data_IF_667768080631
#
_entry.id   IF_667768080631
#
_cell.length_a   1.000
_cell.length_b   1.000
_cell.length_c   1.000
_cell.angle_alpha   90.00
_cell.angle_beta   90.00
_cell.angle_gamma   90.00
#
_symmetry.space_group_name_H-M   'P 1'
#
loop_
_entity.id
_entity.type
_entity.pdbx_description
1 polymer ?
#
# COMPACT_ATOMS: atom_id res chain seq x y z
N UNK A 1 20.11 -14.67 -9.03
CA UNK A 1 20.14 -13.73 -7.89
C UNK A 1 18.81 -13.27 -7.37
N UNK A 2 18.15 -13.14 -6.38
CA UNK A 2 16.77 -12.14 -6.70
C UNK A 2 16.75 -11.15 -6.79
N UNK A 3 16.09 -10.40 -7.70
CA UNK A 3 15.50 -8.79 -7.93
C UNK A 3 15.04 -8.09 -6.57
N UNK A 4 14.26 -8.89 -6.26
CA UNK A 4 13.94 -8.87 -4.34
C UNK A 4 14.80 -7.93 -3.99
N UNK A 5 14.80 -7.35 -2.95
CA UNK A 5 15.77 -6.97 -2.11
C UNK A 5 14.94 -6.46 -0.88
N UNK A 6 15.70 -5.99 0.43
CA UNK A 6 15.32 -5.24 1.50
C UNK A 6 15.95 -3.84 1.35
N UNK A 7 15.60 -2.52 2.18
CA UNK A 7 15.53 -1.30 1.90
C UNK A 7 16.05 -1.23 3.52
N UNK A 8 17.17 -0.94 3.84
CA UNK A 8 17.40 0.07 5.32
C UNK A 8 16.88 1.09 5.01
N UNK A 9 15.71 2.14 5.76
CA UNK A 9 15.36 2.97 4.82
C UNK A 9 14.96 4.21 6.35
N UNK A 10 15.22 5.69 6.20
CA UNK A 10 14.91 6.34 6.72
C UNK A 10 13.70 6.86 6.73
N UNK A 11 12.09 7.27 7.30
CA UNK A 11 10.95 8.33 7.39
C UNK A 11 10.76 9.76 7.70
N UNK A 12 11.01 10.76 6.92
CA UNK A 12 10.83 11.68 7.16
C UNK A 12 9.43 12.52 7.15
N UNK A 13 9.31 12.92 8.12
CA UNK A 13 8.35 13.94 7.97
C UNK A 13 8.54 15.57 8.77
N UNK A 14 7.98 16.25 7.80
CA UNK A 14 8.08 17.67 8.47
C UNK A 14 7.06 18.31 8.52
N UNK A 15 5.77 18.74 8.82
CA UNK A 15 4.92 19.67 9.16
C UNK A 15 5.43 20.95 9.13
N UNK A 16 4.83 21.46 7.90
CA UNK A 16 5.06 23.39 8.00
C UNK A 16 3.31 24.28 8.53
N UNK A 17 2.63 23.65 8.19
CA UNK A 17 1.41 24.22 8.42
C UNK A 17 0.77 23.40 9.48
N UNK A 18 -0.69 23.79 10.08
CA UNK A 18 -0.71 25.23 10.83
C UNK A 18 0.72 25.78 12.00
N UNK A 19 0.66 24.25 12.45
CA UNK A 19 2.05 24.49 13.13
C UNK A 19 3.18 23.32 13.25
N UNK A 20 4.28 23.95 13.01
CA UNK A 20 5.87 22.92 12.90
C UNK A 20 5.60 22.06 13.60
N UNK A 21 6.15 20.80 12.50
CA UNK A 21 6.21 19.68 13.89
C UNK A 21 7.00 18.36 12.73
N UNK A 22 8.85 18.09 12.94
CA UNK A 22 9.74 17.33 12.34
C UNK A 22 9.61 16.07 12.99
N UNK A 23 9.79 15.24 12.99
CA UNK A 23 10.51 14.06 13.10
C UNK A 23 11.04 13.02 12.08
N UNK A 24 12.15 12.14 12.38
CA UNK A 24 12.75 11.38 11.36
C UNK A 24 12.94 10.04 12.38
N UNK A 25 12.93 8.74 11.73
CA UNK A 25 13.17 7.34 12.07
C UNK A 25 13.31 6.26 11.35
N UNK A 26 14.08 5.35 12.03
CA UNK A 26 14.03 4.37 10.92
C UNK A 26 13.56 2.97 10.94
N UNK A 27 13.94 2.65 9.54
CA UNK A 27 12.66 1.53 9.19
C UNK A 27 13.21 0.47 8.46
N UNK A 28 12.83 -0.49 7.92
CA UNK A 28 13.17 -1.42 6.78
C UNK A 28 11.63 -1.66 6.06
N UNK A 29 12.46 -1.66 4.75
CA UNK A 29 11.04 -2.13 3.73
C UNK A 29 11.60 -3.24 2.47
N UNK A 30 10.42 -3.72 2.05
CA UNK A 30 10.50 -5.14 1.82
C UNK A 30 10.68 -4.59 -0.04
N UNK A 31 11.45 -4.76 -0.93
CA UNK A 31 10.72 -4.54 -2.38
C UNK A 31 10.97 -6.16 -2.77
N UNK A 32 9.90 -6.45 -3.30
CA UNK A 32 9.61 -8.02 -3.77
C UNK A 32 9.18 -7.76 -5.09
N UNK A 33 9.63 -8.46 -6.41
CA UNK A 33 9.03 -8.34 -7.69
C UNK A 33 8.07 -9.86 -7.49
N UNK A 34 6.98 -9.48 -7.74
CA UNK A 34 5.82 -10.31 -7.36
C UNK A 34 5.76 -11.77 -8.09
N UNK A 35 6.92 -11.78 -9.40
CA UNK A 35 6.75 -13.31 -9.96
C UNK A 35 8.07 -13.81 -9.34
N UNK A 36 8.57 -13.41 -8.18
CA UNK A 36 9.46 -14.57 -7.26
C UNK A 36 8.97 -14.66 -5.85
N UNK A 37 7.69 -14.16 -5.94
CA UNK A 37 7.29 -14.88 -4.48
C UNK A 37 7.49 -15.98 -3.89
N UNK A 38 7.09 -16.76 -4.29
CA UNK A 38 6.76 -18.32 -4.66
C UNK A 38 8.01 -18.87 -4.35
N UNK A 39 9.63 -18.58 -4.80
CA UNK A 39 10.80 -18.87 -5.08
C UNK A 39 11.11 -18.22 -3.21
N UNK A 40 11.04 -17.22 -3.21
CA UNK A 40 11.36 -16.38 -2.34
C UNK A 40 10.57 -17.36 -1.12
N UNK A 41 9.80 -17.91 -0.88
CA UNK A 41 8.82 -18.30 -0.17
C UNK A 41 9.36 -19.61 0.34
N UNK A 42 10.04 -20.62 -0.92
CA UNK A 42 10.36 -21.93 -1.05
C UNK A 42 11.88 -22.14 -0.12
N UNK A 43 12.90 -20.65 -0.39
CA UNK A 43 14.56 -20.25 -0.25
C UNK A 43 14.47 -20.05 1.17
N UNK A 44 13.88 -19.02 1.27
CA UNK A 44 13.87 -18.10 3.06
C UNK A 44 12.78 -18.71 4.21
N UNK A 45 13.56 -18.55 4.76
CA UNK A 45 13.41 -19.58 6.61
C UNK A 45 12.51 -18.53 7.42
N UNK A 46 12.70 -17.31 7.08
CA UNK A 46 11.79 -16.20 7.67
C UNK A 46 11.27 -15.44 6.90
N UNK A 47 10.70 -16.11 5.56
CA UNK A 47 9.90 -15.05 4.89
C UNK A 47 9.20 -16.10 4.05
N UNK A 48 7.81 -15.86 4.45
CA UNK A 48 6.86 -16.76 3.31
C UNK A 48 5.15 -15.87 2.56
N UNK A 49 5.10 -16.69 1.81
CA UNK A 49 4.00 -16.01 1.17
C UNK A 49 2.51 -17.07 1.34
N UNK A 50 1.73 -16.32 2.12
CA UNK A 50 0.41 -16.67 2.40
C UNK A 50 0.16 -18.03 3.64
N UNK A 51 1.48 -17.91 4.25
CA UNK A 51 1.60 -19.15 5.23
C UNK A 51 2.62 -18.57 6.77
N UNK A 52 2.00 -19.30 7.92
CA UNK A 52 2.67 -18.49 9.13
C UNK A 52 4.70 -18.77 8.96
N UNK A 53 5.34 -17.14 9.42
CA UNK A 53 6.71 -16.98 8.93
C UNK A 53 6.93 -15.78 9.97
N UNK A 54 8.02 -15.42 10.37
CA UNK A 54 8.46 -14.16 10.99
C UNK A 54 7.87 -13.39 10.61
N UNK A 55 8.26 -12.97 8.82
CA UNK A 55 7.64 -12.23 7.91
C UNK A 55 6.61 -12.71 7.21
N UNK A 56 5.47 -12.42 7.01
CA UNK A 56 4.96 -13.15 5.88
C UNK A 56 3.74 -12.15 5.27
N UNK A 57 4.12 -12.36 3.88
CA UNK A 57 3.15 -11.84 2.71
C UNK A 57 2.01 -12.28 2.62
N UNK A 58 0.87 -11.54 2.49
CA UNK A 58 -0.26 -12.02 2.32
C UNK A 58 -0.97 -11.25 1.08
N UNK A 59 -1.44 -12.05 0.13
CA UNK A 59 -2.22 -11.62 -1.12
C UNK A 59 -3.62 -10.38 -0.92
N UNK A 60 -4.04 -11.00 0.46
CA UNK A 60 -5.26 -10.23 0.88
C UNK A 60 -5.02 -8.51 1.45
N UNK A 61 -3.64 -8.76 1.71
CA UNK A 61 -3.15 -7.08 2.41
C UNK A 61 -3.18 -6.26 1.45
N UNK A 62 -3.43 -6.50 0.23
CA UNK A 62 -3.00 -5.78 -1.19
C UNK A 62 -4.14 -5.58 -1.85
N UNK A 63 -4.05 -4.76 -3.01
CA UNK A 63 -4.75 -4.39 -3.86
C UNK A 63 -6.33 -5.68 -4.03
N UNK A 64 -6.89 -5.53 -3.47
CA UNK A 64 -8.43 -6.69 -4.08
C UNK A 64 -8.69 -7.14 -5.57
N UNK A 65 -9.02 -8.24 -5.52
CA UNK A 65 -9.58 -8.40 -6.64
C UNK A 65 -10.58 -7.68 -7.44
N UNK A 66 -10.79 -7.20 -8.79
CA UNK A 66 -11.73 -6.65 -9.33
C UNK A 66 -12.93 -7.69 -8.97
N UNK A 67 -13.85 -6.89 -8.57
CA UNK A 67 -15.20 -7.63 -8.25
C UNK A 67 -15.61 -7.98 -7.12
N UNK A 68 -14.72 -8.45 -5.88
CA UNK A 68 -14.86 -8.66 -4.64
C UNK A 68 -15.18 -7.52 -4.25
N UNK A 69 -16.64 -6.79 -4.49
CA UNK A 69 -17.54 -6.80 -3.28
C UNK A 69 -17.79 -7.78 -2.00
N UNK A 70 -17.39 -7.98 -0.89
CA UNK A 70 -18.09 -9.24 -0.12
C UNK A 70 -19.33 -8.77 -0.16
N UNK A 71 -19.97 -9.99 -0.72
CA UNK A 71 -21.61 -10.18 -0.68
C UNK A 71 -21.75 -10.22 1.53
N UNK A 72 -22.00 -9.95 1.87
CA UNK A 72 -22.43 -9.42 2.99
C UNK A 72 -23.50 -10.88 3.12
N UNK A 73 -23.50 -12.36 3.25
CA UNK A 73 -24.10 -13.61 3.73
C UNK A 73 -24.80 -12.98 4.59
N UNK A 74 -25.85 -12.15 3.92
CA UNK A 74 -27.56 -12.55 5.16
C UNK A 74 -27.28 -13.96 5.82
N UNK A 75 -27.88 -13.85 7.10
CA UNK A 75 -28.47 -15.27 7.58
C UNK A 75 -29.83 -15.68 7.00
N UNK A 76 -29.74 -16.68 5.89
CA UNK A 76 -30.84 -17.40 5.57
C UNK A 76 -31.37 -18.12 6.90
N UNK A 77 -33.04 -17.97 6.39
CA UNK A 77 -33.84 -18.84 7.24
C UNK A 77 -33.53 -20.26 6.56
N UNK A 78 -33.65 -21.45 6.99
CA UNK A 78 -33.51 -22.38 7.14
C UNK A 78 -34.65 -23.60 5.98
N UNK A 79 -34.80 -23.61 5.15
CA UNK A 79 -35.65 -24.15 4.24
C UNK A 79 -35.49 -24.71 2.95
N UNK A 80 -35.54 -26.28 3.39
CA UNK A 80 -35.31 -27.31 2.74
C UNK A 80 -35.96 -27.38 0.88
N UNK A 81 -35.11 -27.19 -0.11
CA UNK A 81 -35.59 -28.20 -1.43
C UNK A 81 -34.41 -28.22 -2.13
N UNK A 82 -33.98 -30.07 -2.61
CA UNK A 82 -33.34 -30.22 -3.35
C UNK A 82 -33.98 -30.24 -4.69
N UNK A 83 -33.36 -29.49 -5.62
CA UNK A 83 -32.92 -29.91 -7.31
C UNK A 83 -31.39 -29.83 -7.82
N UNK A 84 -31.33 -30.84 -8.26
CA UNK A 84 -30.36 -31.13 -9.28
C UNK A 84 -30.34 -29.88 -10.56
N UNK A 85 -29.28 -29.56 -10.58
CA UNK A 85 -28.77 -28.79 -12.34
C UNK A 85 -27.31 -28.87 -12.46
N UNK A 86 -26.74 -29.41 -13.33
CA UNK A 86 -25.93 -28.99 -13.81
C UNK A 86 -24.29 -28.78 -13.33
N UNK A 87 -23.58 -29.44 -13.77
CA UNK A 87 -22.13 -29.84 -13.51
C UNK A 87 -21.16 -28.71 -14.60
N UNK A 88 -21.99 -27.57 -14.78
CA UNK A 88 -21.23 -26.26 -15.32
C UNK A 88 -20.56 -25.21 -15.32
N UNK A 89 -21.36 -25.30 -13.73
CA UNK A 89 -21.08 -23.70 -12.80
C UNK A 89 -19.61 -24.04 -12.04
N UNK A 90 -19.26 -25.20 -12.25
CA UNK A 90 -17.72 -25.46 -11.11
C UNK A 90 -16.57 -25.33 -11.95
N UNK A 91 -16.78 -24.71 -13.29
CA UNK A 91 -15.37 -25.02 -13.49
C UNK A 91 -15.30 -23.19 -13.89
N UNK A 92 -16.05 -22.33 -13.60
CA UNK A 92 -15.93 -20.85 -13.54
C UNK A 92 -15.46 -20.39 -12.18
N UNK A 93 -16.00 -21.16 -11.15
CA UNK A 93 -15.32 -20.75 -9.85
C UNK A 93 -14.06 -20.98 -8.98
N UNK A 94 -13.56 -22.25 -9.95
CA UNK A 94 -12.07 -22.36 -9.62
C UNK A 94 -11.13 -21.32 -10.30
N UNK A 95 -11.92 -20.50 -11.48
CA UNK A 95 -10.54 -19.46 -11.69
C UNK A 95 -10.44 -18.03 -11.04
N UNK A 96 -11.23 -17.86 -10.13
CA UNK A 96 -11.88 -16.84 -9.58
C UNK A 96 -10.33 -17.10 -8.02
N UNK A 97 -9.56 -18.39 -7.51
CA UNK A 97 -9.42 -18.33 -6.29
C UNK A 97 -8.07 -18.34 -6.37
N UNK A 98 -7.14 -18.19 -7.79
CA UNK A 98 -6.07 -18.19 -8.12
C UNK A 98 -5.27 -16.56 -8.39
N UNK A 99 -5.81 -15.59 -8.60
CA UNK A 99 -5.78 -13.73 -9.01
C UNK A 99 -4.83 -13.70 -7.52
N UNK A 100 -2.94 -14.08 -7.98
CA UNK A 100 -2.35 -13.24 -7.16
C UNK A 100 -2.56 -11.68 -7.09
N UNK A 101 -1.58 -10.87 -6.67
CA UNK A 101 -1.45 -9.51 -6.33
C UNK A 101 -1.29 -8.85 -7.76
N UNK A 102 -0.52 -9.42 -8.20
CA UNK A 102 -0.03 -8.89 -9.93
C UNK A 102 -1.59 -9.14 -10.45
N UNK A 103 -1.91 -9.99 -10.93
CA UNK A 103 -3.32 -9.97 -11.59
C UNK A 103 -4.31 -8.57 -11.07
N UNK A 104 -4.75 -8.59 -10.00
CA UNK A 104 -5.09 -7.71 -9.52
C UNK A 104 -5.15 -6.38 -9.75
N UNK A 105 -3.79 -6.04 -9.44
CA UNK A 105 -3.38 -4.86 -9.92
C UNK A 105 -3.39 -4.62 -11.48
N UNK A 106 -3.25 -5.42 -12.57
CA UNK A 106 -2.84 -5.44 -13.57
C UNK A 106 -4.62 -5.28 -14.11
N UNK A 107 -5.20 -5.79 -13.60
CA UNK A 107 -7.19 -5.64 -13.87
C UNK A 107 -7.08 -4.30 -13.64
N UNK A 108 -7.10 -3.92 -12.05
CA UNK A 108 -7.19 -2.31 -11.87
C UNK A 108 -6.68 -1.35 -12.42
N UNK A 109 -5.21 -1.50 -13.40
CA UNK A 109 -4.46 -0.56 -13.89
C UNK A 109 -5.69 0.02 -15.50
N UNK A 110 -5.55 -1.67 -15.82
CA UNK A 110 -6.10 -1.65 -17.04
C UNK A 110 -7.62 -0.71 -16.96
N UNK A 111 -8.48 -0.99 -15.49
CA UNK A 111 -10.06 -0.29 -15.38
C UNK A 111 -9.61 1.16 -15.18
N UNK A 112 -8.39 1.29 -14.75
CA UNK A 112 -7.96 3.05 -14.95
C UNK A 112 -7.92 3.72 -16.41
N UNK A 113 -8.08 2.97 -17.71
CA UNK A 113 -7.96 2.83 -19.07
C UNK A 113 -6.42 2.94 -19.56
N UNK A 114 -5.84 2.13 -18.88
CA UNK A 114 -3.75 1.81 -19.03
C UNK A 114 -3.90 0.43 -18.98
N UNK A 115 -4.29 -0.44 -20.23
CA UNK A 115 -3.79 -1.36 -20.44
C UNK A 115 -2.51 -1.98 -20.40
N UNK A 116 -1.82 -2.91 -19.62
CA UNK A 116 -0.43 -3.18 -19.38
C UNK A 116 -0.07 -4.88 -20.17
N UNK A 117 1.00 -5.14 -20.95
CA UNK A 117 1.39 -6.17 -21.48
C UNK A 117 1.06 -7.35 -20.00
N UNK A 118 0.68 -8.12 -20.20
CA UNK A 118 0.97 -9.73 -19.64
C UNK A 118 2.13 -10.14 -18.81
N UNK A 119 3.27 -10.09 -19.57
CA UNK A 119 4.66 -9.72 -19.12
C UNK A 119 5.32 -8.55 -18.27
N UNK A 120 4.34 -7.62 -18.18
CA UNK A 120 5.08 -6.76 -16.78
C UNK A 120 5.08 -7.12 -15.99
N UNK A 121 6.52 -6.86 -15.73
CA UNK A 121 7.09 -6.96 -14.38
C UNK A 121 6.81 -6.40 -13.43
N UNK A 122 6.64 -6.41 -11.79
CA UNK A 122 6.13 -5.51 -11.11
C UNK A 122 6.97 -5.56 -9.74
N UNK A 123 7.09 -4.49 -9.65
CA UNK A 123 7.95 -4.53 -8.16
C UNK A 123 7.00 -3.83 -6.66
N UNK A 124 6.96 -4.52 -5.99
CA UNK A 124 6.20 -4.33 -5.02
C UNK A 124 7.07 -3.64 -3.22
N UNK A 125 6.96 -2.08 -3.29
CA UNK A 125 7.81 -1.46 -2.23
C UNK A 125 6.60 -2.15 -1.30
N UNK A 126 6.84 -2.37 0.23
CA UNK A 126 5.53 -2.72 1.33
C UNK A 126 6.25 -3.37 2.58
N UNK A 127 5.69 -3.29 3.67
CA UNK A 127 5.25 -4.35 4.46
C UNK A 127 4.67 -5.16 4.71
N UNK A 128 5.71 -6.63 5.52
CA UNK A 128 4.98 -7.87 5.72
C UNK A 128 4.29 -7.54 6.80
N UNK A 129 3.80 -8.41 7.08
CA UNK A 129 3.35 -9.16 8.41
C UNK A 129 4.15 -9.47 9.20
N UNK A 130 4.74 -8.96 10.36
CA UNK A 130 5.31 -9.39 11.66
C UNK A 130 4.43 -10.34 12.56
N UNK A 131 5.01 -11.41 12.78
CA UNK A 131 4.06 -11.94 13.85
C UNK A 131 2.71 -12.25 13.60
N UNK A 132 2.23 -12.33 12.24
CA UNK A 132 0.84 -12.06 11.60
C UNK A 132 -0.01 -10.54 11.53
N UNK A 133 1.34 -10.13 12.35
CA UNK A 133 0.05 -8.09 12.66
C UNK A 133 0.94 -7.38 11.39
N UNK A 134 0.63 -6.50 10.78
CA UNK A 134 0.24 -5.72 9.76
C UNK A 134 -0.04 -4.27 10.39
N UNK A 135 0.77 -3.21 9.72
CA UNK A 135 0.11 -1.99 9.79
C UNK A 135 1.63 -1.41 8.79
N UNK A 136 0.42 -1.06 7.33
CA UNK A 136 1.45 -0.48 6.44
C UNK A 136 0.88 0.80 5.74
N UNK A 137 0.86 1.78 6.27
CA UNK A 137 0.50 3.18 5.68
C UNK A 137 0.60 3.04 4.39
N UNK A 138 1.23 2.49 3.44
CA UNK A 138 1.48 2.90 1.76
C UNK A 138 2.61 1.75 1.16
N UNK A 139 1.56 1.43 0.35
CA UNK A 139 2.66 0.58 -0.42
C UNK A 139 2.79 1.02 -2.19
N UNK A 140 4.13 0.62 -2.45
CA UNK A 140 4.32 1.07 -3.92
C UNK A 140 4.47 -0.18 -4.80
N UNK A 141 3.71 0.02 -6.15
CA UNK A 141 3.84 -0.63 -7.47
C UNK A 141 4.67 -0.05 -8.44
N UNK A 142 5.71 -0.60 -8.83
CA UNK A 142 6.54 0.00 -9.97
C UNK A 142 6.00 -1.31 -11.20
N UNK A 143 5.48 -0.98 -12.19
CA UNK A 143 4.91 -1.42 -13.64
C UNK A 143 6.26 -0.84 -14.53
N UNK A 144 7.06 -2.37 -14.67
CA UNK A 144 8.18 -2.31 -15.81
C UNK A 144 8.39 -3.05 -17.03
N UNK A 145 8.23 -3.30 -17.75
CA UNK A 145 8.44 -3.82 -19.48
C UNK A 145 9.51 -5.08 -19.05
N UNK A 146 10.15 -5.72 -20.32
CA UNK A 146 10.92 -6.86 -20.07
C UNK A 146 12.16 -6.11 -19.92
N UNK A 147 12.49 -5.08 -20.83
CA UNK A 147 13.81 -4.16 -20.34
C UNK A 147 14.31 -3.60 -19.64
N UNK A 148 13.30 -3.59 -18.77
CA UNK A 148 13.19 -2.46 -17.22
C UNK A 148 12.76 -0.95 -17.20
N UNK A 149 12.58 -0.66 -18.62
CA UNK A 149 11.65 0.13 -18.56
C UNK A 149 10.57 0.72 -17.93
N UNK A 150 10.20 1.91 -17.27
CA UNK A 150 9.37 2.41 -16.06
C UNK A 150 7.64 1.90 -17.25
N UNK A 151 7.28 1.65 -16.79
CA UNK A 151 5.45 1.89 -17.42
C UNK A 151 4.55 2.38 -16.84
N UNK A 152 4.14 2.35 -15.85
CA UNK A 152 3.37 3.38 -14.69
C UNK A 152 4.25 2.76 -13.00
N UNK A 153 3.65 3.86 -12.15
CA UNK A 153 3.63 3.16 -10.90
C UNK A 153 1.92 3.95 -10.27
N UNK A 154 2.03 2.79 -8.97
CA UNK A 154 0.93 3.03 -8.00
C UNK A 154 1.55 3.12 -6.74
N UNK A 155 1.02 4.36 -6.18
CA UNK A 155 0.59 4.54 -4.58
C UNK A 155 -0.55 3.90 -4.14
N UNK A 156 -0.87 3.20 -3.18
CA UNK A 156 -1.67 2.49 -2.43
C UNK A 156 -1.73 2.70 -0.98
N UNK A 157 -2.32 4.07 -1.03
CA UNK A 157 -2.20 4.74 0.18
C UNK A 157 -3.27 4.00 1.49
N UNK A 158 -2.75 3.76 2.61
CA UNK A 158 -3.88 3.23 3.49
C UNK A 158 -4.25 4.06 4.86
N UNK A 159 -5.30 3.77 5.93
CA UNK A 159 -5.62 4.42 7.08
C UNK A 159 -5.45 3.98 7.79
N UNK A 160 -5.64 3.77 8.79
CA UNK A 160 -6.02 2.91 10.53
C UNK A 160 -7.13 2.47 10.91
N UNK A 161 -7.92 2.62 9.84
CA UNK A 161 -9.61 2.22 9.76
C UNK A 161 -9.69 0.63 8.81
N UNK A 162 -7.95 0.15 8.19
CA UNK A 162 -7.92 -0.60 6.96
C UNK A 162 -8.58 -0.53 5.75
N UNK A 163 -8.87 0.99 5.37
CA UNK A 163 -9.10 1.52 3.84
C UNK A 163 -7.80 1.77 3.42
N UNK A 164 -8.16 1.68 2.05
CA UNK A 164 -7.15 1.95 1.38
C UNK A 164 -7.55 3.03 -0.19
N UNK A 165 -6.79 4.04 -0.66
CA UNK A 165 -6.90 4.27 -1.83
C UNK A 165 -5.51 4.27 -2.71
N UNK A 166 -5.93 3.97 -3.78
CA UNK A 166 -4.69 3.67 -4.74
C UNK A 166 -4.68 4.64 -5.87
N UNK A 167 -3.57 5.38 -6.11
CA UNK A 167 -3.27 6.35 -6.93
C UNK A 167 -2.44 6.03 -7.90
N UNK A 168 -2.99 5.95 -9.00
CA UNK A 168 -1.77 5.77 -10.67
C UNK A 168 -0.97 6.52 -10.96
N UNK A 169 -0.07 6.96 -11.52
CA UNK A 169 0.93 7.44 -11.97
C UNK A 169 1.29 6.63 -13.58
N UNK A 170 0.44 7.11 -14.23
CA UNK A 170 0.80 6.48 -15.56
C UNK A 170 1.93 7.11 -16.21
N UNK A 171 2.39 7.03 -17.83
CA UNK A 171 3.67 7.15 -18.84
C UNK A 171 3.48 8.58 -18.48
N UNK A 172 2.50 9.34 -18.93
CA UNK A 172 2.67 10.82 -18.81
C UNK A 172 3.12 11.85 -17.76
N UNK A 173 3.22 10.72 -16.32
CA UNK A 173 3.91 11.59 -15.34
C UNK A 173 5.21 11.22 -15.18
N UNK A 174 6.22 10.14 -15.91
CA UNK A 174 7.21 9.95 -15.77
C UNK A 174 8.22 11.12 -16.57
N UNK A 175 9.51 11.55 -15.35
CA UNK A 175 10.43 12.44 -15.88
C UNK A 175 11.30 11.89 -17.46
N UNK A 176 11.28 10.66 -17.38
CA UNK A 176 12.69 10.56 -17.76
C UNK A 176 14.19 10.22 -17.10
N UNK A 177 13.99 10.36 -16.10
CA UNK A 177 15.14 10.70 -15.03
C UNK A 177 14.88 9.39 -14.31
N UNK A 178 14.32 8.59 -14.27
CA UNK A 178 13.74 7.84 -12.96
C UNK A 178 12.38 8.07 -12.21
N UNK A 179 12.16 9.21 -12.25
CA UNK A 179 11.08 9.35 -11.72
C UNK A 179 9.49 9.47 -11.80
N UNK A 180 8.28 8.86 -11.32
CA UNK A 180 7.08 9.46 -11.71
C UNK A 180 6.72 10.72 -10.58
N UNK A 181 6.39 11.61 -11.36
CA UNK A 181 5.62 12.69 -10.50
C UNK A 181 4.18 13.21 -10.77
N UNK A 182 3.07 13.42 -10.14
CA UNK A 182 1.65 13.78 -9.89
C UNK A 182 1.50 14.47 -8.72
N UNK A 183 0.68 15.70 -9.09
CA UNK A 183 -0.60 15.97 -8.04
C UNK A 183 -1.86 15.50 -8.29
N UNK A 184 -1.90 15.12 -7.08
CA UNK A 184 -3.57 14.35 -7.19
C UNK A 184 -4.40 14.34 -5.55
N UNK A 185 -5.98 15.53 -5.86
CA UNK A 185 -6.57 15.69 -5.01
C UNK A 185 -6.70 13.93 -4.06
N UNK A 186 -6.53 14.89 -2.92
CA UNK A 186 -6.24 13.73 -1.57
C UNK A 186 -7.42 12.69 -1.35
N UNK A 187 -8.55 13.51 -1.56
CA UNK A 187 -9.76 13.01 -0.73
C UNK A 187 -9.99 11.92 -0.42
N UNK A 188 -9.28 11.20 0.57
CA UNK A 188 -8.90 10.20 1.42
C UNK A 188 -8.58 10.82 2.83
N UNK A 189 -9.55 10.29 3.78
CA UNK A 189 -8.89 10.37 5.26
C UNK A 189 -7.39 9.60 5.61
N UNK A 190 -6.60 10.06 5.69
CA UNK A 190 -5.18 9.36 6.57
C UNK A 190 -4.99 9.65 7.83
N UNK A 191 -5.71 10.44 8.54
CA UNK A 191 -4.72 11.08 9.24
C UNK A 191 -6.29 12.33 10.16
N UNK A 192 -6.40 12.59 11.58
CA UNK A 192 -7.44 13.69 12.09
C UNK A 192 -6.61 14.84 12.37
N UNK A 193 -5.41 15.04 11.49
CA UNK A 193 -4.60 16.27 11.42
C UNK A 193 -4.53 16.53 10.23
N UNK A 194 -4.83 16.02 9.15
CA UNK A 194 -5.22 16.18 7.55
C UNK A 194 -5.95 16.81 7.05
N UNK A 195 -6.16 17.74 6.72
CA UNK A 195 -7.73 18.14 5.78
C UNK A 195 -7.56 17.22 4.53
N UNK A 196 -8.87 16.77 4.13
CA UNK A 196 -9.62 15.99 3.17
C UNK A 196 -9.40 17.15 1.42
N UNK A 197 -9.42 18.23 1.51
CA UNK A 197 -9.37 18.76 0.01
C UNK A 197 -7.81 19.26 0.15
N UNK A 198 -7.04 18.62 0.69
CA UNK A 198 -5.27 18.54 0.23
C UNK A 198 -5.03 17.69 -0.62
N UNK A 199 -4.34 18.27 -2.02
CA UNK A 199 -4.03 17.12 -3.04
C UNK A 199 -2.23 16.75 -2.19
N UNK A 200 -1.83 15.18 -2.66
CA UNK A 200 -0.45 14.53 -2.60
C UNK A 200 -0.16 15.06 -3.65
N UNK A 201 1.47 15.38 -3.13
CA UNK A 201 2.44 15.69 -4.84
C UNK A 201 2.92 14.34 -4.58
N UNK A 202 3.17 13.48 -5.42
CA UNK A 202 3.99 12.39 -5.66
C UNK A 202 5.37 12.80 -6.12
N UNK A 203 6.21 12.33 -5.97
CA UNK A 203 7.64 11.74 -6.42
C UNK A 203 8.30 10.59 -6.25
N UNK A 204 7.94 9.90 -7.36
CA UNK A 204 8.32 8.45 -6.55
C UNK A 204 9.51 7.32 -7.78
N UNK A 205 10.96 7.82 -7.15
CA UNK A 205 11.85 7.08 -8.20
C UNK A 205 11.90 5.49 -8.42
N UNK A 206 11.85 5.27 -9.36
CA UNK A 206 11.65 3.42 -9.17
C UNK A 206 12.73 3.03 -8.44
N UNK A 207 12.61 1.99 -8.12
CA UNK A 207 13.74 1.67 -6.74
C UNK A 207 15.06 0.72 -7.49
N UNK A 208 16.29 1.12 -6.74
CA UNK A 208 17.60 0.98 -7.42
C UNK A 208 18.46 0.53 -6.67
N UNK A 209 19.68 1.23 -6.45
CA UNK A 209 20.62 0.95 -5.63
C UNK A 209 20.31 2.12 -4.16
N UNK A 210 19.61 2.95 -4.41
CA UNK A 210 18.80 3.86 -3.47
C UNK A 210 17.07 3.94 -3.82
N UNK A 211 16.59 4.30 -2.66
CA UNK A 211 15.51 3.95 -2.61
C UNK A 211 14.95 6.21 -2.41
N UNK A 212 14.00 6.10 -3.35
CA UNK A 212 13.79 8.10 -2.71
C UNK A 212 12.29 8.25 -3.40
N UNK A 213 11.46 7.95 -2.17
CA UNK A 213 9.97 8.21 -2.62
C UNK A 213 9.73 9.50 -1.65
N UNK A 214 9.01 10.42 -2.24
CA UNK A 214 7.95 11.98 -1.22
C UNK A 214 6.68 11.35 -1.85
N UNK A 215 6.00 11.62 -0.44
CA UNK A 215 4.65 12.46 -0.73
C UNK A 215 4.04 13.69 -0.19
N UNK A 216 4.51 14.54 -0.12
CA UNK A 216 4.36 15.49 -0.25
C UNK A 216 2.35 16.12 0.26
N UNK A 217 1.53 16.75 1.18
CA UNK A 217 0.67 17.16 0.94
C UNK A 217 0.95 18.99 1.02
N UNK A 218 -0.15 19.22 0.07
CA UNK A 218 -0.75 20.55 -0.31
C UNK A 218 -1.98 21.49 -0.43
N UNK A 219 -1.61 22.51 -0.28
CA UNK A 219 -2.74 23.41 -0.31
C UNK A 219 -2.51 24.06 -1.31
N UNK A 220 -3.81 23.98 -2.08
CA UNK A 220 -2.97 24.81 -3.91
C UNK A 220 -1.12 24.48 -4.05
N UNK A 221 -0.76 25.67 -4.04
CA UNK A 221 0.80 25.51 -4.53
C UNK A 221 1.67 25.82 -3.58
N UNK A 222 0.87 25.86 -2.14
CA UNK A 222 1.67 25.81 -0.81
C UNK A 222 1.99 24.29 -0.09
N UNK A 223 3.25 24.03 0.16
CA UNK A 223 3.46 22.81 0.79
C UNK A 223 3.10 22.57 2.92
N UNK A 224 2.37 21.69 2.94
CA UNK A 224 1.63 21.83 4.44
C UNK A 224 2.29 20.97 5.08
N UNK A 225 2.62 19.49 4.23
CA UNK A 225 3.11 18.64 5.08
C UNK A 225 4.54 18.11 4.30
N UNK A 226 5.45 17.72 4.19
CA UNK A 226 6.81 17.09 3.37
C UNK A 226 7.16 15.49 3.93
N UNK A 227 6.88 15.13 3.22
CA UNK A 227 7.41 13.26 3.59
C UNK A 227 8.67 13.01 2.92
N UNK A 228 9.12 12.00 3.12
CA UNK A 228 10.37 11.40 2.37
C UNK A 228 10.56 9.84 3.32
N UNK A 229 10.51 8.76 1.89
CA UNK A 229 10.96 7.51 2.33
C UNK A 229 12.67 7.40 1.58
N UNK A 230 13.81 6.91 2.12
CA UNK A 230 14.85 7.13 1.34
C UNK A 230 15.35 6.14 2.10
N UNK A 231 16.16 5.20 1.50
CA UNK A 231 16.86 3.83 1.93
C UNK A 231 18.10 3.24 1.47
N UNK A 232 18.81 2.67 1.61
CA UNK A 232 19.83 2.02 0.60
C UNK A 232 19.44 0.33 0.65
N UNK A 233 19.57 -0.27 -0.74
CA UNK A 233 19.37 -1.76 -1.20
C UNK A 233 20.18 -2.65 0.20
N UNK A 234 19.59 -3.49 0.48
CA UNK A 234 20.04 -4.95 1.01
C UNK A 234 19.47 -6.37 0.15
N UNK A 235 20.88 -6.85 0.20
CA UNK A 235 20.36 -8.19 -0.59
C UNK A 235 18.98 -8.99 0.56
N UNK A 236 17.73 -9.84 -0.15
CA UNK A 236 17.47 -10.29 0.57
C UNK A 236 17.62 -11.55 1.13
N UNK A 237 18.17 -11.77 2.19
CA UNK A 237 18.66 -13.06 3.11
C UNK A 237 18.17 -13.16 4.18
N UNK A 238 17.84 -14.30 5.03
CA UNK A 238 17.92 -15.08 6.01
C UNK A 238 18.36 -14.49 7.21
N UNK A 239 20.02 -14.18 6.95
CA UNK A 239 20.86 -13.38 7.70
C UNK A 239 20.64 -11.59 7.88
N UNK A 240 20.31 -10.85 6.65
CA UNK A 240 19.90 -9.96 6.80
C UNK A 240 18.31 -9.82 7.57
N UNK A 241 17.73 -10.49 6.53
CA UNK A 241 16.18 -10.18 7.89
C UNK A 241 16.19 -10.20 9.54
N UNK A 242 16.92 -11.10 9.66
CA UNK A 242 17.29 -11.31 11.29
C UNK A 242 18.14 -10.40 11.57
N UNK A 243 19.63 -9.63 11.01
CA UNK A 243 19.85 -8.34 11.03
C UNK A 243 18.89 -7.13 11.29
N UNK A 244 18.06 -7.18 10.27
CA UNK A 244 17.65 -5.65 10.37
C UNK A 244 16.09 -5.92 11.54
N UNK A 245 15.80 -7.12 11.50
CA UNK A 245 14.73 -7.55 12.91
C UNK A 245 15.67 -7.08 14.20
N UNK A 246 16.56 -7.46 14.72
CA UNK A 246 17.68 -6.96 15.89
C UNK A 246 17.92 -5.31 15.97
N UNK A 247 18.07 -4.78 14.32
CA UNK A 247 17.67 -3.19 14.40
C UNK A 247 16.86 -2.94 14.10
N UNK A 248 15.96 -3.27 14.25
CA UNK A 248 14.21 -2.44 13.93
C UNK A 248 12.90 -3.43 14.72
N UNK A 249 13.46 -3.90 16.02
CA UNK A 249 12.49 -5.10 16.80
C UNK A 249 11.21 -4.19 16.47
N UNK A 250 10.00 -5.25 16.25
CA UNK A 250 8.23 -5.06 16.08
C UNK A 250 8.37 -3.96 15.49
N UNK A 251 8.83 -3.68 14.43
CA UNK A 251 8.77 -2.80 13.55
C UNK A 251 7.56 -1.88 13.25
N UNK A 252 6.15 -2.53 12.91
CA UNK A 252 4.99 -2.79 12.75
C UNK A 252 4.36 -2.06 14.29
N UNK A 253 4.90 -2.54 15.45
CA UNK A 253 4.17 -2.03 16.06
C UNK A 253 4.68 -0.73 16.92
N UNK A 254 6.10 -0.70 16.70
CA UNK A 254 6.79 0.91 16.68
C UNK A 254 6.57 1.85 15.76
N UNK A 255 6.14 1.37 14.89
CA UNK A 255 5.46 2.45 13.69
C UNK A 255 3.67 2.88 14.04
N UNK A 256 3.00 1.92 14.44
CA UNK A 256 1.83 2.45 15.27
C UNK A 256 2.25 3.08 16.14
N UNK A 257 3.04 2.92 17.17
CA UNK A 257 3.12 3.40 18.07
C UNK A 257 3.70 4.84 18.01
N UNK A 258 4.41 5.12 17.30
CA UNK A 258 4.98 6.32 16.84
C UNK A 258 3.82 7.13 16.30
N UNK A 259 3.06 6.83 15.50
CA UNK A 259 1.87 7.47 14.86
C UNK A 259 1.12 8.08 15.94
N UNK A 260 0.66 7.12 16.91
CA UNK A 260 -0.31 7.30 18.18
C UNK A 260 0.49 8.76 18.82
N UNK A 261 1.95 8.62 19.62
CA UNK A 261 2.48 9.31 20.19
C UNK A 261 2.76 10.70 19.05
N UNK A 262 2.95 11.23 17.80
CA UNK A 262 2.99 11.98 17.36
C UNK A 262 2.18 12.66 16.94
N UNK A 263 0.31 11.64 16.98
CA UNK A 263 -0.93 12.18 17.40
C UNK A 263 -1.49 13.29 18.29
N UNK A 264 -0.35 12.19 19.63
CA UNK A 264 -0.52 13.18 20.85
C UNK A 264 0.24 14.26 21.27
N UNK A 265 1.13 14.47 20.39
CA UNK A 265 1.93 15.70 20.62
C UNK A 265 1.28 16.75 19.42
N UNK A 266 0.36 16.44 18.64
CA UNK A 266 0.01 17.09 17.66
C UNK A 266 -1.19 17.71 17.85
N UNK A 267 -2.12 17.13 18.97
CA UNK A 267 -3.07 17.13 19.34
C UNK A 267 -2.85 18.43 20.89
N UNK A 268 -1.88 17.76 21.82
CA UNK A 268 -1.16 18.79 22.65
C UNK A 268 -0.73 20.30 21.98
N UNK A 269 -0.64 20.52 20.48
CA UNK A 269 0.14 21.91 20.20
C UNK A 269 -1.06 22.06 19.51
N UNK A 270 -2.14 21.99 19.67
CA UNK A 270 -3.61 22.69 19.37
C UNK A 270 -3.78 22.76 17.66
N UNK A 271 -3.41 21.71 17.22
CA UNK A 271 -3.26 21.06 15.38
C UNK A 271 -4.82 21.40 15.68
N UNK A 272 -5.41 21.80 14.37
CA UNK A 272 -7.07 21.31 13.91
C UNK A 272 -7.24 20.02 13.87
N UNK A 273 -8.65 19.54 14.09
CA UNK A 273 -8.82 17.94 14.52
C UNK A 273 -10.08 18.25 13.25
N UNK A 274 -9.87 17.37 12.02
CA UNK A 274 -10.69 16.56 11.26
C UNK A 274 -11.42 15.60 11.98
N UNK A 275 -12.94 15.75 11.53
CA UNK A 275 -13.57 14.37 11.68
C UNK A 275 -13.38 13.72 10.44
N UNK A 276 -13.53 12.14 10.70
CA UNK A 276 -13.50 11.52 9.42
C UNK A 276 -15.07 11.90 8.73
N UNK A 277 -16.09 11.50 9.26
CA UNK A 277 -17.62 11.92 9.35
C UNK A 277 -18.06 13.28 8.57
N UNK A 278 -17.18 13.98 8.66
CA UNK A 278 -17.30 15.37 8.42
C UNK A 278 -17.41 15.93 6.64
N UNK A 279 -16.60 15.11 6.11
CA UNK A 279 -16.77 15.15 4.45
C UNK A 279 -16.55 14.02 3.76
N UNK A 280 -18.00 13.27 4.06
CA UNK A 280 -17.97 11.61 3.65
C UNK A 280 -17.70 11.89 2.15
N UNK A 281 -18.56 12.90 1.77
CA UNK A 281 -18.96 13.21 -0.13
C UNK A 281 -17.24 13.41 -0.55
N UNK A 282 -16.00 13.88 -0.23
CA UNK A 282 -14.69 14.42 -0.65
C UNK A 282 -14.08 12.59 -0.50
N UNK A 283 -14.50 11.85 0.23
CA UNK A 283 -14.36 10.33 -0.04
C UNK A 283 -14.06 9.27 -0.90
N UNK A 284 -13.49 9.95 -2.42
CA UNK A 284 -13.90 8.85 -3.46
C UNK A 284 -12.71 8.10 -3.71
N UNK A 285 -12.69 6.84 -4.99
CA UNK A 285 -12.49 5.96 -4.84
C UNK A 285 -11.70 5.12 -3.49
N UNK A 286 -12.37 5.27 -2.23
CA UNK A 286 -11.66 4.34 -1.26
C UNK A 286 -12.06 2.85 -1.43
N UNK A 287 -11.32 2.21 -1.41
CA UNK A 287 -11.10 0.59 -1.29
C UNK A 287 -11.59 0.30 0.16
N UNK A 288 -12.34 -1.31 0.29
CA UNK A 288 -12.50 -1.62 1.81
C UNK A 288 -13.37 -0.73 2.51
N UNK A 289 -13.81 0.64 2.47
CA UNK A 289 -14.48 1.42 3.34
C UNK A 289 -15.11 0.93 4.58
N UNK A 290 -14.62 1.80 5.27
CA UNK A 290 -15.45 1.33 7.05
C UNK A 290 -16.51 1.42 6.93
N UNK A 291 -17.04 1.37 8.13
CA UNK A 291 -18.68 1.10 8.01
C UNK A 291 -19.62 2.42 8.50
N UNK A 292 -18.47 3.78 8.52
CA UNK A 292 -18.81 5.00 8.84
C UNK A 292 -19.28 5.54 7.42
N UNK A 293 -18.96 5.02 6.73
CA UNK A 293 -18.70 5.54 5.35
C UNK A 293 -20.28 4.86 4.49
N UNK A 294 -20.59 3.97 5.20
CA UNK A 294 -21.64 2.61 4.95
C UNK A 294 -22.84 3.40 5.12
N UNK A 295 -23.24 4.08 6.41
CA UNK A 295 -24.29 4.26 7.32
C UNK A 295 -24.59 5.84 6.46
N UNK A 296 -24.69 6.00 5.46
CA UNK A 296 -25.74 7.25 4.81
C UNK A 296 -26.70 7.13 5.01
N UNK A 297 -27.79 7.54 4.90
CA UNK A 297 -28.99 7.52 4.61
C UNK A 297 -29.71 8.15 2.57
#
# INVERSE_FOLDING_TARGET
>A
MFRSCLYDCSVMHHRLAPKEHHFRYGIFQFCLDLDELDALSARLRLFHRNRPALYRFNDSDHLPPSGSSRREEAPSPIGNRKSEIGNQSRSLLTSAATSGVKSSLLAWIASQGLPLPADTRVLLLTHCRVFGYIFNPVSFYFCLDAQARPLCAVAEVGNTFGEQKPFLLGPEHFDGEGRFRRIAPKHFYVSPFSALDLAFDFKLRVPGEQLDIHIDDREGDRPVLLTALTGRRIPLTDANLARLTLKYPLITLRVITLIHWHALKLWWKRVPWHRKAANPHLQQGVLNPHESLRKQP
#
